data_IF_790794122317
#
_entry.id   IF_790794122317
#
_cell.length_a   1.000
_cell.length_b   1.000
_cell.length_c   1.000
_cell.angle_alpha   90.00
_cell.angle_beta   90.00
_cell.angle_gamma   90.00
#
_symmetry.space_group_name_H-M   'P 1'
#
loop_
_entity.id
_entity.type
_entity.pdbx_description
1 polymer ?
#
# COMPACT_ATOMS: atom_id res chain seq x y z
N UNK A 1 49.81 14.78 -49.72
CA UNK A 1 49.71 13.68 -48.53
C UNK A 1 49.02 14.54 -47.33
N UNK A 2 47.67 14.60 -46.89
CA UNK A 2 46.75 14.87 -46.03
C UNK A 2 46.66 13.81 -44.66
N UNK A 3 47.24 13.36 -43.79
CA UNK A 3 47.26 12.37 -42.39
C UNK A 3 46.29 12.89 -42.06
N UNK A 4 45.24 12.67 -41.80
CA UNK A 4 43.88 12.54 -41.27
C UNK A 4 44.04 11.68 -39.74
N UNK A 5 43.85 12.23 -38.46
CA UNK A 5 44.32 11.72 -37.10
C UNK A 5 42.63 11.61 -36.83
N UNK A 6 41.90 10.16 -36.55
CA UNK A 6 41.23 9.99 -36.36
C UNK A 6 41.37 9.67 -34.64
N UNK A 7 40.42 10.65 -34.24
CA UNK A 7 40.23 10.56 -32.17
C UNK A 7 39.37 9.47 -31.88
N UNK A 8 39.78 8.48 -31.30
CA UNK A 8 39.14 7.85 -30.56
C UNK A 8 38.62 8.30 -29.48
N UNK A 9 37.36 8.59 -29.44
CA UNK A 9 37.20 8.95 -27.81
C UNK A 9 36.68 7.50 -27.13
N UNK A 10 37.06 7.24 -26.32
CA UNK A 10 36.62 6.25 -25.16
C UNK A 10 35.23 6.92 -24.52
N UNK A 11 34.15 6.27 -24.73
CA UNK A 11 33.14 6.77 -23.44
C UNK A 11 33.72 5.77 -22.47
N UNK A 12 33.84 6.51 -21.38
CA UNK A 12 33.96 5.33 -20.25
C UNK A 12 32.70 5.21 -19.22
N UNK A 13 31.45 4.23 -20.04
CA UNK A 13 30.31 3.60 -19.03
C UNK A 13 31.01 3.77 -17.69
N UNK A 14 30.94 4.92 -16.80
CA UNK A 14 30.92 4.35 -15.53
C UNK A 14 30.05 3.59 -14.60
N UNK A 15 29.52 2.56 -15.06
CA UNK A 15 28.65 1.68 -14.07
C UNK A 15 29.19 1.59 -12.64
N UNK A 16 27.83 2.44 -11.97
CA UNK A 16 27.53 2.91 -11.04
C UNK A 16 27.38 1.54 -10.44
N UNK A 17 28.24 0.75 -9.91
CA UNK A 17 27.74 -0.56 -8.95
C UNK A 17 26.77 -0.14 -7.85
N UNK A 18 25.85 -0.37 -7.77
CA UNK A 18 24.82 -0.48 -6.91
C UNK A 18 25.40 -0.95 -5.42
N UNK A 19 25.65 0.16 -4.98
CA UNK A 19 26.00 -0.38 -3.16
C UNK A 19 24.63 -1.24 -2.60
N UNK A 20 25.62 -2.69 -2.05
CA UNK A 20 24.50 -3.35 -1.41
C UNK A 20 23.72 -2.41 -0.36
N UNK A 21 22.50 -2.92 -0.26
CA UNK A 21 22.00 -2.29 0.71
C UNK A 21 22.17 -2.45 2.00
N UNK A 22 22.33 -1.55 2.96
CA UNK A 22 23.03 -1.61 4.37
C UNK A 22 22.00 -2.61 5.22
N UNK A 23 22.86 -3.40 5.64
CA UNK A 23 21.91 -4.18 7.11
C UNK A 23 22.30 -3.49 7.88
N UNK A 24 20.78 -3.76 8.66
CA UNK A 24 21.15 -3.48 9.96
C UNK A 24 20.60 -4.62 11.45
N UNK A 25 21.12 -4.76 12.04
CA UNK A 25 20.60 -5.39 13.38
C UNK A 25 19.32 -4.96 14.18
N UNK A 26 18.63 -5.65 14.46
CA UNK A 26 17.37 -5.28 14.91
C UNK A 26 17.40 -4.53 16.87
N UNK A 27 18.65 -5.68 17.41
CA UNK A 27 19.06 -5.97 18.55
C UNK A 27 20.70 -5.81 18.22
N UNK A 28 21.11 -4.94 18.50
CA UNK A 28 23.30 -4.67 18.56
C UNK A 28 23.71 -5.76 19.05
N UNK A 29 23.46 -5.98 20.78
CA UNK A 29 23.60 -7.11 21.84
C UNK A 29 22.94 -8.39 22.03
N UNK A 30 22.30 -8.35 20.87
CA UNK A 30 21.83 -9.83 20.88
C UNK A 30 20.06 -9.63 21.32
N UNK A 31 19.40 -10.38 19.85
CA UNK A 31 18.13 -10.63 19.99
C UNK A 31 17.33 -11.60 21.09
N UNK A 32 16.25 -10.91 21.63
CA UNK A 32 15.94 -12.01 22.66
C UNK A 32 15.41 -13.37 22.43
N UNK A 33 15.79 -14.07 23.10
CA UNK A 33 15.51 -15.58 22.82
C UNK A 33 16.34 -15.97 21.35
N UNK A 34 17.54 -15.53 21.22
CA UNK A 34 18.52 -15.99 20.24
C UNK A 34 19.07 -17.24 20.67
N UNK A 35 19.41 -18.23 19.70
CA UNK A 35 19.70 -19.26 19.95
C UNK A 35 21.48 -18.90 19.90
N UNK A 36 21.81 -18.16 18.93
CA UNK A 36 22.84 -18.07 18.70
C UNK A 36 23.02 -16.29 17.85
N UNK A 37 24.88 -16.51 17.53
CA UNK A 37 24.63 -14.74 16.94
C UNK A 37 24.83 -14.74 15.39
N UNK A 38 24.79 -16.08 14.55
CA UNK A 38 24.57 -16.01 13.16
C UNK A 38 23.07 -15.57 12.69
N UNK A 39 22.78 -14.97 11.09
CA UNK A 39 21.77 -13.80 10.68
C UNK A 39 20.36 -14.98 10.77
N UNK A 40 20.76 -16.27 10.84
CA UNK A 40 19.18 -16.81 11.29
C UNK A 40 19.01 -16.87 13.06
N UNK A 41 19.64 -16.33 13.82
CA UNK A 41 19.04 -16.02 15.06
C UNK A 41 19.17 -14.92 15.65
N UNK A 42 19.77 -13.85 14.47
CA UNK A 42 19.62 -12.39 15.21
C UNK A 42 18.77 -11.86 13.43
N UNK A 43 17.34 -11.21 14.17
CA UNK A 43 16.83 -10.45 13.01
C UNK A 43 17.33 -9.16 12.68
N UNK A 44 17.47 -8.90 11.47
CA UNK A 44 17.59 -7.52 10.59
C UNK A 44 16.89 -7.46 9.51
N UNK A 45 17.23 -5.97 9.32
CA UNK A 45 16.63 -5.28 7.90
C UNK A 45 17.94 -4.45 6.91
N UNK A 46 17.45 -4.88 5.80
CA UNK A 46 18.28 -4.38 4.60
C UNK A 46 17.60 -3.39 4.33
N UNK A 47 17.82 -1.91 4.57
CA UNK A 47 17.84 -0.50 4.03
C UNK A 47 18.11 -0.08 2.36
N UNK A 48 16.70 0.51 2.23
CA UNK A 48 16.69 0.67 0.55
C UNK A 48 16.10 2.05 0.87
N UNK A 49 16.73 3.63 0.90
CA UNK A 49 16.40 4.67 1.15
C UNK A 49 15.61 4.82 -0.23
N UNK A 50 15.01 5.67 -0.55
CA UNK A 50 14.36 6.16 -1.64
C UNK A 50 15.65 7.43 -1.73
N UNK A 51 15.24 7.80 -3.39
CA UNK A 51 16.27 9.01 -3.60
C UNK A 51 16.21 10.07 -3.03
N UNK A 52 16.96 11.11 -2.64
CA UNK A 52 16.00 12.47 -1.66
C UNK A 52 15.53 13.34 -2.59
N UNK A 53 15.94 13.11 -3.88
CA UNK A 53 14.86 13.85 -4.89
C UNK A 53 13.25 13.74 -5.02
N UNK A 54 13.32 12.56 -4.89
CA UNK A 54 12.06 11.48 -4.96
C UNK A 54 10.96 11.27 -3.43
N UNK A 55 12.22 11.44 -2.03
CA UNK A 55 11.60 11.12 -0.97
C UNK A 55 10.29 11.33 -0.82
N UNK A 56 9.52 10.79 -0.23
CA UNK A 56 8.35 11.04 -0.14
C UNK A 56 8.09 11.85 1.48
N UNK A 57 8.96 10.89 2.60
CA UNK A 57 9.15 10.90 3.67
C UNK A 57 8.11 9.91 4.44
N UNK A 58 7.22 9.22 3.51
CA UNK A 58 6.76 7.93 4.11
C UNK A 58 7.79 6.53 3.87
N UNK A 59 7.65 5.52 4.24
CA UNK A 59 8.44 4.28 4.68
C UNK A 59 7.58 2.88 4.73
N UNK A 60 7.95 1.58 4.12
CA UNK A 60 7.60 0.42 4.29
C UNK A 60 8.67 -0.60 5.14
N UNK A 61 8.08 -1.50 6.36
CA UNK A 61 8.70 -2.51 6.47
C UNK A 61 7.98 -3.81 5.67
N UNK A 62 8.91 -4.30 5.34
CA UNK A 62 8.61 -5.19 3.76
C UNK A 62 8.64 -6.57 4.76
N UNK A 63 7.82 -7.54 4.89
CA UNK A 63 7.40 -8.74 5.10
C UNK A 63 7.74 -9.88 4.36
N UNK A 64 9.18 -10.79 3.38
CA UNK A 64 9.07 -11.27 2.69
C UNK A 64 8.03 -13.02 2.84
N UNK A 65 7.56 -13.58 2.40
CA UNK A 65 6.76 -14.84 2.63
C UNK A 65 7.70 -16.03 2.34
N UNK A 66 7.54 -17.31 2.45
CA UNK A 66 8.32 -18.16 2.41
C UNK A 66 7.63 -19.27 3.29
N UNK A 67 6.43 -19.39 4.52
CA UNK A 67 5.57 -20.50 5.22
C UNK A 67 5.96 -20.25 6.38
N UNK A 68 7.09 -19.09 7.01
CA UNK A 68 7.57 -19.15 7.84
C UNK A 68 8.81 -20.49 8.34
N UNK A 69 9.12 -21.26 6.80
CA UNK A 69 10.02 -22.04 6.61
C UNK A 69 11.21 -21.18 6.07
N UNK A 70 11.12 -20.14 5.50
CA UNK A 70 12.04 -19.55 4.59
C UNK A 70 11.94 -18.27 4.32
N UNK A 71 12.49 -17.15 3.37
CA UNK A 71 12.22 -16.07 2.95
C UNK A 71 12.48 -16.16 1.39
N UNK A 72 11.57 -15.78 0.49
CA UNK A 72 10.95 -15.24 -0.46
C UNK A 72 11.95 -14.03 -0.49
N UNK A 73 13.30 -13.55 -0.58
CA UNK A 73 13.81 -12.37 -0.05
C UNK A 73 13.98 -11.68 -1.28
N UNK A 74 14.24 -12.15 -2.22
CA UNK A 74 14.24 -11.28 -4.10
C UNK A 74 12.96 -10.78 -4.64
N UNK A 75 11.99 -11.80 -5.17
CA UNK A 75 10.30 -11.06 -5.51
C UNK A 75 9.45 -10.61 -4.68
N UNK A 76 10.07 -10.83 -4.14
CA UNK A 76 9.22 -10.40 -2.38
C UNK A 76 9.77 -9.68 -1.28
N UNK A 77 10.76 -9.20 -1.52
CA UNK A 77 11.86 -8.57 -0.62
C UNK A 77 12.45 -7.45 -1.35
N UNK A 78 13.51 -7.46 -2.32
CA UNK A 78 14.48 -6.86 -3.10
C UNK A 78 13.79 -6.23 -3.96
N UNK A 79 12.73 -6.43 -5.01
CA UNK A 79 12.18 -6.40 -5.83
C UNK A 79 11.04 -5.38 -5.69
N UNK A 80 10.25 -5.40 -4.78
CA UNK A 80 9.30 -4.70 -3.93
C UNK A 80 9.98 -3.74 -3.16
N UNK A 81 11.47 -3.88 -2.50
CA UNK A 81 11.70 -2.11 -2.20
C UNK A 81 12.38 -1.74 -2.96
N UNK A 82 13.09 -1.92 -4.25
CA UNK A 82 12.93 -1.13 -5.40
C UNK A 82 11.55 -0.34 -5.81
N UNK A 83 10.44 -1.16 -6.21
CA UNK A 83 9.38 -0.58 -6.49
C UNK A 83 8.90 0.72 -5.50
N UNK A 84 9.07 0.35 -4.49
CA UNK A 84 8.58 1.65 -3.26
C UNK A 84 9.61 2.85 -3.79
N UNK A 85 11.26 2.58 -3.86
CA UNK A 85 11.97 3.89 -3.85
C UNK A 85 11.41 4.32 -5.37
N UNK A 86 11.11 3.70 -6.29
CA UNK A 86 10.51 3.94 -7.56
C UNK A 86 9.35 5.26 -7.46
N UNK A 87 8.41 5.15 -6.38
CA UNK A 87 7.65 6.00 -6.14
C UNK A 87 7.96 6.83 -4.83
N UNK A 88 9.12 6.66 -4.47
CA UNK A 88 9.73 7.74 -3.37
C UNK A 88 9.67 7.22 -1.95
N UNK A 89 9.06 6.01 -1.78
CA UNK A 89 9.52 5.44 -0.19
C UNK A 89 10.30 4.67 -0.16
N UNK A 90 10.71 4.83 0.79
CA UNK A 90 12.07 4.13 1.27
C UNK A 90 11.28 2.66 1.86
N UNK A 91 12.41 1.64 1.63
CA UNK A 91 11.51 0.11 2.28
C UNK A 91 12.95 -0.28 2.93
N UNK A 92 12.34 -1.19 4.14
CA UNK A 92 13.43 -2.25 5.30
C UNK A 92 12.79 -3.47 5.02
N UNK A 93 13.32 -3.69 4.26
CA UNK A 93 13.45 -5.78 4.20
C UNK A 93 13.87 -6.57 5.55
N UNK A 94 12.71 -6.86 5.85
CA UNK A 94 13.01 -7.68 7.52
C UNK A 94 13.10 -9.29 7.04
N UNK A 95 14.35 -9.61 7.78
CA UNK A 95 14.96 -11.07 7.62
C UNK A 95 14.48 -11.22 9.49
N UNK A 96 13.02 -11.76 9.07
CA UNK A 96 12.79 -12.65 10.50
C UNK A 96 13.41 -13.88 10.92
N UNK A 97 12.82 -14.13 12.64
CA UNK A 97 13.51 -15.94 12.45
C UNK A 97 12.53 -16.52 12.12
N UNK A 98 12.84 -17.27 11.52
CA UNK A 98 11.89 -18.73 10.94
C UNK A 98 11.53 -20.36 11.53
N UNK A 99 10.64 -20.80 11.56
CA UNK A 99 10.33 -21.99 12.22
C UNK A 99 11.10 -22.95 12.38
N UNK A 100 11.81 -23.32 10.35
CA UNK A 100 12.71 -24.42 10.37
C UNK A 100 13.98 -24.08 11.27
N UNK A 101 14.23 -23.04 11.88
CA UNK A 101 15.18 -23.18 12.96
C UNK A 101 15.06 -23.27 14.33
N UNK A 102 13.70 -23.32 14.43
CA UNK A 102 13.38 -23.91 16.04
C UNK A 102 12.94 -22.36 16.41
N UNK A 103 12.74 -21.41 15.57
CA UNK A 103 11.77 -19.76 16.46
C UNK A 103 10.40 -20.23 15.82
N UNK A 104 9.28 -19.72 16.78
CA UNK A 104 7.79 -19.98 16.73
C UNK A 104 7.25 -19.02 17.58
N UNK A 105 6.27 -18.59 17.16
CA UNK A 105 5.35 -17.68 17.57
C UNK A 105 5.94 -17.52 19.44
N UNK A 106 5.76 -16.84 20.12
CA UNK A 106 5.14 -15.10 19.59
C UNK A 106 7.08 -14.22 18.51
N UNK A 107 7.78 -15.22 18.80
CA UNK A 107 9.41 -14.47 18.09
C UNK A 107 9.28 -13.97 16.60
N UNK A 108 8.70 -14.38 15.80
CA UNK A 108 7.86 -13.36 14.54
C UNK A 108 7.20 -12.17 14.95
N UNK A 109 6.30 -12.25 15.48
CA UNK A 109 5.72 -11.42 15.81
C UNK A 109 6.55 -9.94 16.42
N UNK A 110 7.45 -10.42 18.02
CA UNK A 110 8.74 -9.56 18.23
C UNK A 110 9.34 -8.93 16.83
N UNK A 111 10.21 -9.77 16.04
CA UNK A 111 10.55 -9.39 15.26
C UNK A 111 10.45 -8.39 13.95
N UNK A 112 8.73 -8.14 13.75
CA UNK A 112 8.20 -7.42 12.93
C UNK A 112 7.83 -6.01 13.46
N UNK A 113 7.59 -6.31 14.84
CA UNK A 113 7.20 -5.13 15.70
C UNK A 113 8.57 -3.91 16.14
N UNK A 114 9.41 -4.91 16.16
CA UNK A 114 10.70 -4.06 16.68
C UNK A 114 11.19 -3.61 15.46
N UNK A 115 10.94 -4.09 14.19
CA UNK A 115 11.57 -3.69 12.81
C UNK A 115 10.57 -2.08 12.71
N UNK A 116 9.24 -2.20 12.78
CA UNK A 116 8.54 -1.09 12.58
C UNK A 116 9.06 0.03 14.04
N UNK A 117 9.58 -0.69 14.67
CA UNK A 117 9.86 0.40 16.60
C UNK A 117 11.06 1.24 15.94
N UNK A 118 12.03 0.44 15.35
CA UNK A 118 13.68 0.29 14.71
C UNK A 118 13.33 1.95 13.97
N UNK A 119 12.68 1.80 12.69
CA UNK A 119 12.70 2.47 11.42
C UNK A 119 11.49 4.05 11.75
N UNK A 120 10.35 3.65 13.30
CA UNK A 120 9.85 4.85 13.44
C UNK A 120 10.85 5.75 14.97
N UNK A 121 11.64 5.11 15.81
CA UNK A 121 12.62 5.52 16.34
C UNK A 121 13.98 6.50 15.81
N UNK A 122 14.43 5.82 14.40
CA UNK A 122 15.51 6.43 13.49
C UNK A 122 14.64 7.29 12.70
N UNK A 123 13.52 7.53 12.49
CA UNK A 123 13.08 8.17 11.55
C UNK A 123 13.28 9.60 10.89
N UNK A 124 14.11 9.85 11.98
CA UNK A 124 15.00 11.56 11.81
C UNK A 124 16.49 11.02 10.72
N UNK A 125 16.80 10.08 11.36
CA UNK A 125 18.22 9.79 10.14
C UNK A 125 18.41 9.39 9.43
N UNK A 126 16.58 8.64 9.36
CA UNK A 126 16.15 8.05 7.68
C UNK A 126 15.45 9.29 7.06
N UNK A 127 15.29 9.84 7.04
CA UNK A 127 14.49 11.56 6.52
C UNK A 127 13.26 11.12 6.34
N UNK A 128 12.37 10.18 7.10
CA UNK A 128 11.00 9.48 7.35
C UNK A 128 10.53 10.54 8.35
N UNK A 129 9.05 10.02 8.06
CA UNK A 129 7.83 10.90 8.95
C UNK A 129 7.56 9.67 9.87
N UNK A 130 7.98 9.86 11.45
CA UNK A 130 7.56 8.78 12.20
C UNK A 130 6.02 8.56 12.04
N UNK A 131 5.18 9.17 11.71
CA UNK A 131 3.78 8.73 11.42
C UNK A 131 3.18 8.28 10.08
N UNK A 132 4.27 8.25 9.24
CA UNK A 132 4.40 7.54 7.87
C UNK A 132 4.93 6.05 7.82
N UNK A 133 4.98 5.34 8.62
CA UNK A 133 5.39 3.68 8.63
C UNK A 133 4.37 2.70 8.07
N UNK A 134 4.32 2.21 7.47
CA UNK A 134 3.40 1.39 6.63
C UNK A 134 4.61 0.14 6.71
N UNK A 135 3.09 -1.47 6.81
CA UNK A 135 4.00 -2.72 6.69
C UNK A 135 3.87 -3.47 5.41
N UNK A 136 3.94 -4.23 4.40
CA UNK A 136 3.83 -5.05 3.72
C UNK A 136 4.38 -6.29 3.96
N UNK A 137 3.62 -7.50 3.46
CA UNK A 137 3.90 -8.77 3.67
C UNK A 137 3.06 -9.89 2.97
N UNK A 138 3.86 -10.66 2.34
CA UNK A 138 3.93 -11.41 1.11
C UNK A 138 3.15 -13.33 1.74
N UNK A 139 2.17 -13.81 1.69
CA UNK A 139 1.91 -15.49 2.11
C UNK A 139 2.03 -15.07 3.43
N UNK A 140 2.88 -15.93 3.93
CA UNK A 140 3.28 -15.91 5.27
C UNK A 140 3.33 -14.76 6.33
N UNK A 141 4.61 -13.88 5.01
CA UNK A 141 4.70 -12.50 5.31
C UNK A 141 3.71 -11.59 5.09
N UNK A 142 2.64 -11.98 4.85
CA UNK A 142 1.13 -11.45 4.38
C UNK A 142 0.79 -11.56 5.88
N UNK A 143 0.42 -12.92 6.87
CA UNK A 143 0.36 -13.12 7.44
C UNK A 143 1.09 -12.28 9.10
N UNK A 144 2.20 -12.13 8.82
CA UNK A 144 3.40 -11.42 9.60
C UNK A 144 3.02 -9.87 9.66
N UNK A 145 2.62 -9.39 8.23
CA UNK A 145 2.14 -7.49 8.26
C UNK A 145 0.51 -7.77 9.03
N UNK A 146 -0.25 -8.63 9.08
CA UNK A 146 -1.33 -8.67 9.44
C UNK A 146 -1.37 -8.87 11.32
N UNK A 147 -0.21 -9.37 11.41
CA UNK A 147 -0.15 -9.80 13.47
C UNK A 147 0.45 -8.28 13.50
N UNK A 148 1.12 -7.73 12.98
CA UNK A 148 1.71 -6.33 13.06
C UNK A 148 0.29 -5.38 13.05
N UNK A 149 -0.53 -5.22 12.50
CA UNK A 149 -1.68 -4.50 12.14
C UNK A 149 -2.68 -4.69 13.41
N UNK A 150 -2.63 -5.81 13.70
CA UNK A 150 -3.78 -6.60 14.94
C UNK A 150 -3.56 -6.99 16.17
N UNK A 151 -1.76 -6.68 16.51
CA UNK A 151 -1.30 -7.30 17.62
C UNK A 151 0.07 -6.12 18.00
N UNK A 152 -0.23 -5.67 17.91
CA UNK A 152 0.87 -4.04 17.58
C UNK A 152 1.15 -3.37 19.10
N UNK A 153 0.54 -4.00 19.76
CA UNK A 153 0.48 -3.77 21.16
C UNK A 153 0.52 -5.05 22.43
N UNK A 154 0.83 -5.89 21.73
CA UNK A 154 0.68 -6.83 22.64
C UNK A 154 2.53 -7.48 22.82
N UNK A 155 2.66 -6.95 23.79
CA UNK A 155 4.15 -7.39 24.46
C UNK A 155 4.54 -8.71 25.21
N UNK A 156 5.22 -9.85 24.54
CA UNK A 156 5.86 -10.97 24.58
C UNK A 156 6.50 -10.59 26.02
N UNK A 157 6.59 -11.50 27.12
CA UNK A 157 7.48 -11.09 28.82
C UNK A 157 8.58 -11.17 27.88
N UNK A 158 9.00 -12.01 27.27
CA UNK A 158 10.82 -11.60 26.86
C UNK A 158 11.35 -10.81 26.10
N UNK A 159 10.90 -9.33 25.98
CA UNK A 159 11.07 -8.36 25.17
C UNK A 159 12.00 -7.70 26.50
N UNK A 160 13.17 -7.49 26.33
CA UNK A 160 13.66 -6.65 26.39
C UNK A 160 13.89 -5.16 26.24
N UNK A 161 13.80 -3.90 26.85
CA UNK A 161 13.06 -2.89 26.70
C UNK A 161 14.52 -2.00 27.16
N UNK A 162 14.55 -1.73 25.53
CA UNK A 162 15.49 -0.27 25.19
C UNK A 162 15.15 0.89 25.06
N UNK A 163 15.30 2.03 24.41
CA UNK A 163 14.90 3.39 23.78
C UNK A 163 14.13 2.75 22.46
N UNK A 164 14.36 1.85 22.02
CA UNK A 164 13.56 1.35 20.20
C UNK A 164 12.19 1.23 21.19
N UNK A 165 12.10 0.20 21.87
CA UNK A 165 10.76 -0.52 22.22
C UNK A 165 9.90 0.49 23.11
N UNK A 166 10.12 2.18 23.02
CA UNK A 166 9.73 3.22 23.85
C UNK A 166 8.24 3.46 22.87
N UNK A 167 8.93 3.28 21.81
CA UNK A 167 7.75 4.15 20.25
C UNK A 167 6.81 2.52 20.19
N UNK A 168 6.02 3.34 19.54
CA UNK A 168 4.81 2.46 18.57
C UNK A 168 5.19 1.30 17.97
N UNK A 169 4.50 -0.20 18.19
CA UNK A 169 4.85 -0.69 16.89
C UNK A 169 4.09 -1.28 15.83
N UNK A 170 2.37 0.05 16.26
CA UNK A 170 1.58 -0.04 15.32
C UNK A 170 2.16 0.48 13.90
N UNK A 171 1.78 -0.05 13.10
CA UNK A 171 1.97 0.45 11.49
C UNK A 171 0.91 1.84 11.05
N UNK A 172 1.25 2.51 10.14
CA UNK A 172 0.70 3.33 9.78
C UNK A 172 -1.09 3.05 9.16
N UNK A 173 -0.42 2.18 8.21
CA UNK A 173 -1.03 1.49 6.85
C UNK A 173 -0.68 0.32 6.93
N UNK A 174 -1.62 -1.10 5.92
CA UNK A 174 -0.97 -2.40 6.39
C UNK A 174 -1.06 -2.76 4.88
N UNK A 175 -0.50 -3.68 4.23
CA UNK A 175 -0.84 -4.45 2.96
C UNK A 175 -0.67 -5.18 3.15
N UNK A 176 -1.56 -6.51 3.69
CA UNK A 176 -1.06 -7.95 3.55
C UNK A 176 -1.53 -8.49 1.77
N UNK A 177 -0.62 -9.29 1.20
CA UNK A 177 -0.55 -9.33 0.15
C UNK A 177 -0.71 -11.51 -0.17
N UNK A 178 -1.62 -11.46 -1.33
CA UNK A 178 -1.96 -12.99 -1.06
C UNK A 178 -1.83 -13.73 0.47
N UNK A 179 -2.47 -13.21 1.67
CA UNK A 179 -1.64 -13.65 2.71
C UNK A 179 -2.51 -15.02 3.43
N UNK A 180 -1.63 -15.38 3.79
CA UNK A 180 -2.34 -16.65 5.29
C UNK A 180 -2.90 -15.71 6.57
N UNK A 181 -4.24 -15.84 6.41
CA UNK A 181 -4.88 -15.05 7.64
C UNK A 181 -4.98 -15.45 9.00
N UNK A 182 -6.20 -16.84 8.04
CA UNK A 182 -6.74 -17.69 9.64
C UNK A 182 -5.57 -18.96 9.63
N UNK A 183 -5.45 -19.17 11.08
CA UNK A 183 -4.94 -20.65 10.85
C UNK A 183 -5.38 -21.72 11.92
N UNK A 184 -7.11 -21.22 11.52
CA UNK A 184 -7.87 -22.55 12.52
C UNK A 184 -9.06 -22.83 11.01
N UNK A 185 -9.37 -22.35 10.26
CA UNK A 185 -10.04 -21.93 9.18
C UNK A 185 -10.05 -23.23 8.03
N UNK A 186 -10.45 -24.26 7.40
CA UNK A 186 -10.41 -25.24 6.15
C UNK A 186 -9.55 -24.57 5.27
N UNK A 187 -9.60 -23.18 5.25
CA UNK A 187 -8.72 -22.78 4.21
C UNK A 187 -7.57 -21.97 4.57
N UNK A 188 -6.73 -22.36 5.90
CA UNK A 188 -5.87 -22.43 6.44
C UNK A 188 -4.41 -22.99 5.58
N UNK A 189 -3.64 -22.12 5.33
CA UNK A 189 -2.26 -22.75 5.01
C UNK A 189 -1.44 -23.33 6.47
N UNK A 190 -1.74 -24.89 6.37
CA UNK A 190 -1.21 -25.99 7.59
C UNK A 190 0.11 -26.11 7.38
N UNK A 191 1.25 -25.33 6.36
CA UNK A 191 2.33 -25.32 6.46
C UNK A 191 3.27 -24.29 6.88
N UNK A 192 2.27 -23.29 7.04
CA UNK A 192 2.41 -21.92 7.57
C UNK A 192 2.79 -22.25 9.66
N UNK A 193 0.99 -22.70 9.80
CA UNK A 193 0.89 -22.79 10.88
C UNK A 193 1.67 -23.82 11.46
N UNK A 194 2.38 -24.92 10.85
CA UNK A 194 3.15 -25.96 11.80
C UNK A 194 4.18 -25.27 11.94
N UNK A 195 5.08 -24.19 10.99
CA UNK A 195 6.18 -23.56 11.00
C UNK A 195 6.20 -22.44 12.16
N UNK A 196 5.05 -21.67 12.17
CA UNK A 196 4.93 -20.22 12.98
C UNK A 196 4.49 -21.06 14.52
N UNK A 197 4.07 -22.28 15.03
CA UNK A 197 3.25 -22.52 16.41
C UNK A 197 4.43 -23.57 16.48
N UNK A 198 5.14 -24.14 15.74
CA UNK A 198 5.68 -25.50 16.34
C UNK A 198 5.21 -26.56 17.33
N UNK A 199 6.06 -26.76 18.29
CA UNK A 199 5.70 -27.73 19.66
C UNK A 199 4.80 -27.20 19.95
N UNK A 200 4.22 -26.11 19.94
CA UNK A 200 3.14 -25.12 20.58
C UNK A 200 1.71 -25.27 19.87
N UNK A 201 1.99 -26.05 18.62
CA UNK A 201 0.51 -25.93 18.02
C UNK A 201 -0.91 -26.60 19.10
N UNK A 202 -1.82 -25.60 19.11
CA UNK A 202 -3.07 -26.27 19.83
C UNK A 202 -3.97 -25.22 18.89
N UNK A 203 -5.05 -25.31 19.31
CA UNK A 203 -6.45 -24.70 18.39
C UNK A 203 -6.73 -22.94 19.16
N UNK A 204 -6.14 -22.83 20.62
CA UNK A 204 -6.19 -21.38 21.54
C UNK A 204 -5.23 -20.86 20.35
N UNK A 205 -3.97 -21.73 20.65
CA UNK A 205 -3.12 -20.89 20.34
C UNK A 205 -2.84 -20.53 18.35
N UNK A 206 -3.54 -21.37 17.87
CA UNK A 206 -4.10 -20.70 16.29
C UNK A 206 -5.19 -20.11 15.96
N UNK A 207 -6.14 -19.98 17.13
CA UNK A 207 -6.91 -18.94 17.02
C UNK A 207 -6.57 -17.78 17.74
N UNK A 208 -5.50 -17.20 18.71
CA UNK A 208 -5.04 -16.40 18.92
C UNK A 208 -4.12 -15.54 17.03
N UNK A 209 -3.70 -16.34 16.91
CA UNK A 209 -2.85 -15.71 15.54
C UNK A 209 -3.85 -15.73 14.14
N UNK A 210 -5.00 -16.04 14.47
CA UNK A 210 -5.80 -15.68 13.22
C UNK A 210 -6.69 -14.52 13.33
N UNK A 211 -5.87 -13.62 12.41
CA UNK A 211 -5.87 -11.98 12.50
C UNK A 211 -6.93 -11.53 12.50
N UNK A 212 -7.95 -12.24 11.25
CA UNK A 212 -9.61 -12.25 11.61
C UNK A 212 -10.22 -11.79 12.71
N UNK A 213 -9.44 -12.97 13.81
CA UNK A 213 -10.37 -12.94 15.11
C UNK A 213 -10.13 -11.25 15.94
N UNK A 214 -8.83 -10.24 15.57
CA UNK A 214 -8.06 -9.65 15.87
C UNK A 214 -8.12 -8.24 15.72
N UNK A 215 -9.22 -7.88 14.40
CA UNK A 215 -9.28 -6.65 13.94
C UNK A 215 -10.14 -6.13 15.39
N UNK A 216 -9.48 -4.54 15.03
CA UNK A 216 -10.24 -3.81 16.37
C UNK A 216 -10.46 -2.20 15.68
N UNK A 217 -10.99 -1.33 15.86
CA UNK A 217 -11.14 -0.50 15.46
C UNK A 217 -9.80 0.71 15.42
N UNK A 218 -8.98 0.07 16.20
CA UNK A 218 -7.36 0.56 16.00
C UNK A 218 -6.18 0.27 14.98
N UNK A 219 -6.72 -0.79 14.55
CA UNK A 219 -6.51 -1.62 13.34
C UNK A 219 -6.26 -0.76 11.94
N UNK A 220 -5.15 -0.23 11.54
CA UNK A 220 -4.47 0.24 10.33
C UNK A 220 -5.41 0.29 9.41
N UNK A 221 -5.78 1.52 8.58
CA UNK A 221 -5.91 1.52 7.10
C UNK A 221 -5.24 0.13 6.19
N UNK A 222 -5.97 -0.94 5.94
CA UNK A 222 -5.49 -1.73 5.23
C UNK A 222 -6.09 -1.91 3.34
N UNK A 223 -5.11 -2.19 2.66
CA UNK A 223 -4.96 -2.69 1.40
C UNK A 223 -4.33 -4.05 1.51
N UNK A 224 -4.99 -5.05 0.41
CA UNK A 224 -5.26 -6.48 0.20
C UNK A 224 -5.03 -6.79 -1.16
N UNK A 225 -4.31 -7.43 -1.47
CA UNK A 225 -4.47 -8.22 -2.88
C UNK A 225 -4.15 -9.43 -2.56
N UNK A 226 -5.33 -9.92 -3.93
CA UNK A 226 -5.22 -11.44 -3.89
C UNK A 226 -5.69 -12.09 -5.33
N UNK A 227 -5.27 -13.62 -5.66
CA UNK A 227 -5.39 -13.84 -6.49
C UNK A 227 -6.83 -15.05 -6.57
N UNK A 228 -7.31 -15.17 -7.27
CA UNK A 228 -8.76 -16.17 -7.05
C UNK A 228 -8.68 -17.78 -7.13
N UNK A 229 -7.50 -17.72 -8.06
CA UNK A 229 -7.36 -19.01 -8.33
C UNK A 229 -5.83 -19.55 -7.80
N UNK A 230 -5.48 -18.80 -6.51
CA UNK A 230 -4.01 -19.35 -5.30
C UNK A 230 -4.75 -20.83 -4.91
N UNK A 231 -4.51 -21.70 -4.99
CA UNK A 231 -4.53 -23.09 -4.79
C UNK A 231 -3.52 -23.18 -3.13
N UNK A 232 -2.66 -22.55 -2.92
CA UNK A 232 -1.71 -22.48 -1.92
C UNK A 232 -2.35 -21.90 -0.65
N UNK A 233 -2.34 -20.77 -1.16
CA UNK A 233 -3.42 -19.52 0.19
C UNK A 233 -4.46 -19.14 -0.23
N UNK A 234 -5.80 -20.03 -0.51
CA UNK A 234 -7.31 -19.59 -0.85
C UNK A 234 -7.54 -18.41 -0.48
N UNK A 235 -8.56 -17.46 -1.30
CA UNK A 235 -8.96 -16.18 -1.36
C UNK A 235 -9.76 -16.01 -0.23
N UNK A 236 -10.35 -16.59 0.60
CA UNK A 236 -11.30 -16.88 1.47
C UNK A 236 -10.06 -15.63 3.09
N UNK A 237 -9.10 -16.48 2.77
CA UNK A 237 -7.78 -15.40 3.76
C UNK A 237 -7.91 -14.28 3.58
N UNK A 238 -7.89 -13.11 2.35
CA UNK A 238 -7.81 -11.74 2.29
C UNK A 238 -8.97 -11.62 2.29
N UNK A 239 -10.37 -12.01 1.87
CA UNK A 239 -11.82 -11.78 2.14
C UNK A 239 -12.25 -12.11 3.48
N UNK A 240 -11.68 -13.15 4.24
CA UNK A 240 -12.11 -13.04 5.78
C UNK A 240 -11.71 -11.66 6.43
N UNK A 241 -10.60 -11.24 6.46
CA UNK A 241 -9.71 -10.01 7.02
C UNK A 241 -10.65 -8.86 6.16
N UNK A 242 -10.63 -8.59 5.00
CA UNK A 242 -11.43 -7.82 4.78
C UNK A 242 -12.75 -7.33 5.24
N UNK A 243 -13.35 -8.50 5.65
CA UNK A 243 -14.99 -8.01 6.50
C UNK A 243 -14.80 -8.38 7.88
N UNK A 244 -13.94 -8.46 8.33
CA UNK A 244 -13.25 -8.20 9.80
C UNK A 244 -12.96 -6.60 9.93
N UNK A 245 -12.21 -5.97 8.82
CA UNK A 245 -11.76 -4.89 8.78
C UNK A 245 -13.23 -3.74 8.57
N UNK A 246 -14.10 -4.43 7.76
CA UNK A 246 -15.36 -3.74 7.66
C UNK A 246 -16.33 -3.58 8.76
N UNK A 247 -16.56 -5.04 9.53
CA UNK A 247 -17.31 -5.08 10.74
C UNK A 247 -16.74 -4.27 11.99
N UNK A 248 -15.25 -3.77 12.22
CA UNK A 248 -15.00 -3.17 12.61
C UNK A 248 -14.73 -1.29 12.90
N UNK A 249 -15.03 -1.03 11.09
CA UNK A 249 -15.28 -0.09 10.58
C UNK A 249 -13.58 0.53 10.05
N UNK A 250 -12.75 -0.27 10.26
CA UNK A 250 -11.64 0.14 9.75
C UNK A 250 -11.56 -0.09 7.97
N UNK A 251 -11.29 1.41 7.55
CA UNK A 251 -10.82 1.44 6.21
C UNK A 251 -10.20 0.57 5.59
N UNK A 252 -10.62 -0.43 4.08
CA UNK A 252 -9.60 -1.73 3.65
C UNK A 252 -10.79 -1.36 2.14
N UNK A 253 -9.67 -1.63 1.46
CA UNK A 253 -9.52 -2.52 -0.17
C UNK A 253 -8.79 -3.44 -0.02
N UNK A 254 -9.68 -4.19 -1.17
CA UNK A 254 -9.51 -5.44 -1.48
C UNK A 254 -9.25 -5.58 -3.25
N UNK A 255 -8.41 -5.68 -4.10
CA UNK A 255 -8.38 -6.11 -5.13
C UNK A 255 -8.23 -7.80 -5.17
N UNK A 256 -9.20 -8.67 -5.48
CA UNK A 256 -8.88 -9.85 -5.95
C UNK A 256 -9.38 -10.12 -7.08
N UNK A 257 -7.89 -11.01 -8.15
CA UNK A 257 -8.38 -10.91 -9.62
C UNK A 257 -8.22 -12.22 -9.81
N UNK A 258 -8.96 -12.49 -10.64
CA UNK A 258 -9.26 -14.18 -11.19
C UNK A 258 -8.30 -14.92 -11.55
N UNK A 259 -7.33 -14.44 -12.24
CA UNK A 259 -6.26 -15.01 -12.75
C UNK A 259 -4.55 -15.38 -11.76
N UNK A 260 -3.94 -15.94 -11.43
CA UNK A 260 -2.50 -16.31 -10.96
C UNK A 260 -2.44 -17.22 -9.89
N UNK A 261 -1.23 -18.03 -10.29
CA UNK A 261 -0.57 -18.88 -8.59
C UNK A 261 -0.46 -17.77 -7.46
N UNK A 262 -0.23 -18.39 -6.60
CA UNK A 262 0.33 -18.23 -5.28
C UNK A 262 1.84 -17.39 -5.58
N UNK A 263 2.31 -16.37 -5.04
CA UNK A 263 3.62 -15.88 -4.81
C UNK A 263 4.19 -15.27 -6.13
N UNK A 264 2.96 -14.58 -6.32
CA UNK A 264 3.33 -13.50 -7.87
C UNK A 264 4.28 -12.46 -7.67
N UNK A 265 4.52 -12.46 -6.51
CA UNK A 265 5.26 -10.85 -6.08
C UNK A 265 4.32 -9.89 -6.82
N UNK A 266 5.46 -9.12 -7.54
CA UNK A 266 5.43 -7.24 -7.95
C UNK A 266 4.22 -7.94 -9.23
N UNK A 267 5.19 -9.27 -10.03
CA UNK A 267 4.60 -9.50 -10.97
C UNK A 267 4.22 -8.45 -12.64
N UNK A 268 5.68 -7.50 -12.29
CA UNK A 268 5.62 -6.08 -13.52
C UNK A 268 5.51 -6.99 -14.50
N UNK A 269 4.99 -6.61 -15.68
CA UNK A 269 4.83 -7.14 -17.04
C UNK A 269 3.65 -7.81 -17.51
N UNK A 270 2.95 -8.31 -16.50
CA UNK A 270 1.57 -9.09 -16.37
C UNK A 270 0.62 -6.90 -17.06
N UNK A 271 -0.36 -7.59 -17.78
CA UNK A 271 -1.08 -6.83 -17.98
C UNK A 271 -2.37 -6.20 -17.34
N UNK A 272 -2.53 -8.06 -16.95
CA UNK A 272 -3.80 -8.18 -15.40
C UNK A 272 -3.39 -7.90 -14.58
N UNK A 273 -2.52 -8.79 -13.73
CA UNK A 273 -2.07 -9.26 -12.48
C UNK A 273 -0.94 -7.72 -11.92
N UNK A 274 0.09 -7.60 -12.65
CA UNK A 274 0.95 -6.12 -12.15
C UNK A 274 0.24 -4.95 -12.08
N UNK A 275 -1.33 -5.04 -12.16
CA UNK A 275 -1.56 -3.25 -11.85
C UNK A 275 -2.06 -3.05 -10.75
N UNK A 276 -1.74 -4.34 -9.92
CA UNK A 276 -2.05 -4.10 -8.16
C UNK A 276 -1.29 -3.69 -7.70
N UNK A 277 -0.21 -3.43 -8.08
CA UNK A 277 0.78 -2.40 -7.02
C UNK A 277 0.69 -1.02 -7.57
N UNK A 278 0.19 -0.74 -8.60
CA UNK A 278 -0.27 0.64 -9.07
C UNK A 278 -1.80 0.72 -8.11
N UNK A 279 -2.91 0.04 -8.11
CA UNK A 279 -3.63 0.23 -7.25
C UNK A 279 -3.45 0.53 -5.97
N UNK A 280 -2.39 -0.45 -5.42
CA UNK A 280 -1.70 0.26 -4.03
C UNK A 280 -1.03 1.63 -3.90
N UNK A 281 -0.14 1.73 -5.05
CA UNK A 281 0.10 3.72 -5.14
C UNK A 281 -0.73 4.35 -4.84
N UNK A 282 -1.67 4.30 -5.77
CA UNK A 282 -2.97 5.26 -5.74
C UNK A 282 -3.83 5.40 -4.31
N UNK A 283 -3.85 4.19 -3.73
CA UNK A 283 -4.74 3.98 -2.48
C UNK A 283 -3.65 4.73 -1.60
N UNK A 284 -2.36 4.45 -1.34
CA UNK A 284 -1.74 5.14 -0.46
C UNK A 284 -1.91 6.55 -0.91
N UNK A 285 -1.52 6.98 -1.85
CA UNK A 285 -1.92 8.52 -2.67
C UNK A 285 -3.16 9.41 -1.80
N UNK A 286 -4.04 8.67 -2.20
CA UNK A 286 -5.18 8.51 -1.50
C UNK A 286 -5.60 8.77 0.14
N UNK A 287 -5.10 8.07 0.32
CA UNK A 287 -5.03 7.90 2.18
C UNK A 287 -3.94 9.15 2.76
N UNK A 288 -3.51 10.03 2.03
CA UNK A 288 -2.81 11.32 2.19
C UNK A 288 -1.02 10.55 2.49
N UNK A 289 -1.21 8.73 2.60
CA UNK A 289 0.21 8.61 3.07
C UNK A 289 1.52 8.72 2.12
N UNK A 290 1.88 9.14 1.11
CA UNK A 290 2.85 9.72 0.21
C UNK A 290 2.89 11.16 0.42
N UNK A 291 1.70 11.84 0.42
CA UNK A 291 2.16 13.13 0.57
C UNK A 291 1.03 13.71 1.57
N UNK A 292 1.17 13.94 2.25
CA UNK A 292 0.05 14.81 3.82
C UNK A 292 -0.19 16.44 2.81
N UNK A 293 -1.47 16.52 2.33
CA UNK A 293 -1.51 17.57 2.14
C UNK A 293 -3.43 18.25 2.41
N UNK A 294 -3.08 19.93 2.63
CA UNK A 294 -4.20 19.91 3.37
C UNK A 294 -5.75 19.75 2.68
N UNK A 295 -6.43 19.80 2.60
CA UNK A 295 -7.80 19.53 1.87
C UNK A 295 -8.55 20.47 2.35
N UNK A 296 -10.26 20.58 1.57
CA UNK A 296 -10.75 21.93 1.85
C UNK A 296 -12.38 21.40 1.01
N UNK A 297 -12.90 21.86 2.17
CA UNK A 297 -14.42 21.60 1.52
C UNK A 297 -14.81 22.65 0.01
N UNK A 298 -15.40 22.00 -0.94
CA UNK A 298 -15.87 22.89 -2.04
C UNK A 298 -17.27 22.14 -2.11
N UNK A 299 -17.98 23.08 -2.64
CA UNK A 299 -19.27 22.97 -3.66
C UNK A 299 -19.49 23.29 -4.73
N UNK A 300 -20.38 22.89 -5.54
CA UNK A 300 -20.53 24.05 -7.10
C UNK A 300 -21.99 23.35 -7.90
N UNK A 301 -21.73 24.43 -9.40
CA UNK A 301 -22.49 23.66 -10.08
C UNK A 301 -21.84 23.48 -11.46
N UNK A 302 -22.80 22.62 -12.38
CA UNK A 302 -22.46 22.25 -13.86
C UNK A 302 -23.34 21.93 -14.12
N UNK A 303 -23.31 22.82 -15.17
CA UNK A 303 -23.97 22.88 -16.75
C UNK A 303 -23.36 22.82 -17.88
N UNK A 304 -24.46 22.01 -18.67
CA UNK A 304 -23.62 22.14 -20.38
C UNK A 304 -24.54 22.40 -21.37
N UNK A 305 -24.27 23.32 -22.19
CA UNK A 305 -24.76 24.39 -22.74
C UNK A 305 -26.21 24.85 -22.59
N UNK A 306 -26.03 25.93 -20.87
CA UNK A 306 -27.09 26.14 -19.82
C UNK A 306 -27.79 25.40 -19.33
N UNK A 307 -27.96 23.68 -19.43
CA UNK A 307 -28.53 22.99 -18.80
C UNK A 307 -28.16 22.40 -17.42
N UNK A 308 -28.51 21.84 -16.31
CA UNK A 308 -27.52 21.29 -15.41
C UNK A 308 -27.43 19.98 -15.77
N UNK A 309 -26.35 19.03 -15.36
CA UNK A 309 -25.99 17.86 -15.57
C UNK A 309 -26.37 16.91 -14.99
N UNK A 310 -27.91 16.25 -15.56
CA UNK A 310 -28.61 15.23 -14.26
C UNK A 310 -27.70 14.40 -14.17
N UNK A 311 -26.54 13.97 -14.61
CA UNK A 311 -26.02 12.87 -13.90
C UNK A 311 -24.18 12.91 -14.34
N UNK A 312 -23.10 13.14 -13.06
CA UNK A 312 -21.80 13.15 -13.95
C UNK A 312 -20.96 12.74 -12.64
N UNK A 313 -19.89 13.12 -12.61
CA UNK A 313 -18.68 12.72 -12.25
C UNK A 313 -17.89 13.64 -12.36
N UNK A 314 -16.93 14.69 -11.02
CA UNK A 314 -15.79 15.40 -11.29
C UNK A 314 -14.96 15.14 -10.44
N UNK A 315 -13.87 15.60 -10.86
CA UNK A 315 -12.23 14.91 -10.51
C UNK A 315 -11.20 15.76 -10.43
N UNK A 316 -10.85 16.11 -9.14
CA UNK A 316 -9.87 16.82 -8.99
C UNK A 316 -8.55 16.07 -8.64
N UNK A 317 -7.07 16.38 -9.82
CA UNK A 317 -6.53 15.87 -10.18
C UNK A 317 -5.19 16.85 -9.82
N UNK A 318 -4.54 16.50 -8.60
CA UNK A 318 -3.53 18.02 -8.15
C UNK A 318 -2.23 17.81 -9.31
N UNK A 319 -1.38 18.62 -9.41
CA UNK A 319 -0.51 19.03 -10.27
C UNK A 319 1.12 17.99 -9.43
N UNK A 320 0.85 18.07 -7.61
CA UNK A 320 1.64 16.81 -7.27
C UNK A 320 0.90 15.56 -7.67
N UNK A 321 1.67 14.69 -8.31
CA UNK A 321 1.35 13.16 -8.81
C UNK A 321 1.15 12.53 -7.10
N UNK A 322 1.88 13.18 -5.69
CA UNK A 322 1.46 12.18 -4.85
C UNK A 322 0.37 12.34 -3.84
N UNK A 323 -0.06 13.83 -4.27
CA UNK A 323 -1.02 14.48 -3.56
C UNK A 323 -2.12 13.89 -3.39
N UNK A 324 -3.67 13.54 -3.06
CA UNK A 324 -4.27 13.24 -2.61
C UNK A 324 -5.14 13.46 -3.84
N UNK A 325 -5.88 12.92 -4.95
CA UNK A 325 -7.18 13.03 -5.49
C UNK A 325 -8.49 13.24 -5.01
N UNK A 326 -8.94 13.84 -5.62
CA UNK A 326 -10.62 14.10 -4.93
C UNK A 326 -11.74 13.87 -6.17
N UNK A 327 -12.80 13.18 -5.16
CA UNK A 327 -13.73 13.29 -6.37
C UNK A 327 -15.33 13.21 -5.95
N UNK A 328 -16.21 13.65 -7.00
CA UNK A 328 -17.75 14.03 -6.37
C UNK A 328 -18.84 13.16 -7.44
N UNK A 329 -19.84 13.11 -7.03
CA UNK A 329 -20.74 12.71 -7.82
C UNK A 329 -21.17 14.16 -8.28
N UNK A 330 -21.83 14.79 -9.49
CA UNK A 330 -22.72 15.52 -9.94
C UNK A 330 -24.23 14.97 -9.83
N UNK A 331 -25.36 15.58 -9.16
CA UNK A 331 -26.63 15.32 -9.81
C UNK A 331 -27.03 16.76 -9.85
N UNK A 332 -28.21 16.79 -10.85
CA UNK A 332 -28.78 18.05 -10.55
C UNK A 332 -28.09 19.57 -11.04
N UNK A 333 -27.52 19.03 -11.45
CA UNK A 333 -26.17 20.35 -11.54
C UNK A 333 -25.62 20.67 -10.37
N UNK A 334 -25.19 19.81 -9.47
CA UNK A 334 -24.56 19.93 -8.48
C UNK A 334 -23.50 18.91 -7.44
N UNK A 335 -22.46 19.54 -6.85
CA UNK A 335 -21.67 18.61 -6.30
C UNK A 335 -21.15 19.11 -4.99
N UNK A 336 -20.75 18.51 -3.76
CA UNK A 336 -20.44 18.51 -3.09
C UNK A 336 -19.46 17.81 -2.29
N UNK A 337 -18.27 18.36 -1.75
CA UNK A 337 -17.24 17.38 -1.27
C UNK A 337 -17.15 18.51 0.08
N UNK A 338 -16.80 17.89 1.46
CA UNK A 338 -16.54 17.92 2.66
C UNK A 338 -15.17 18.82 2.74
N UNK A 339 -14.38 18.76 3.74
CA UNK A 339 -12.75 18.99 3.95
C UNK A 339 -12.20 17.56 4.28
N UNK A 340 -12.66 16.76 4.35
CA UNK A 340 -12.10 15.20 4.56
C UNK A 340 -11.57 14.67 3.49
N UNK A 341 -12.49 14.49 2.02
CA UNK A 341 -12.88 14.25 0.68
C UNK A 341 -12.89 15.03 0.17
N UNK A 342 -12.24 16.37 -0.21
CA UNK A 342 -12.06 17.24 -0.92
C UNK A 342 -11.13 17.50 -1.69
N UNK A 343 -10.44 18.56 -2.31
CA UNK A 343 -9.49 18.85 -3.15
C UNK A 343 -8.45 19.57 -2.31
N UNK A 344 -7.14 19.12 -2.52
CA UNK A 344 -5.87 19.75 -1.50
C UNK A 344 -6.19 21.06 -2.34
N UNK A 345 -5.33 22.24 -1.52
CA UNK A 345 -5.20 22.99 -2.34
C UNK A 345 -3.72 23.18 -3.04
N UNK A 346 -4.09 23.94 -3.74
CA UNK A 346 -3.08 24.31 -5.28
C UNK A 346 -3.05 23.72 -6.63
N UNK A 347 -2.64 23.88 -6.95
CA UNK A 347 -2.99 23.66 -8.84
C UNK A 347 -3.27 22.65 -8.93
N UNK A 348 -4.66 22.22 -9.22
CA UNK A 348 -5.32 21.11 -9.92
C UNK A 348 -5.58 21.31 -10.92
N UNK A 349 -5.91 19.75 -12.02
CA UNK A 349 -6.92 19.83 -13.04
C UNK A 349 -7.97 19.24 -12.57
N UNK A 350 -9.27 20.33 -13.27
CA UNK A 350 -10.34 19.78 -12.38
C UNK A 350 -11.06 18.68 -14.54
N UNK A 351 -11.45 17.47 -13.84
CA UNK A 351 -12.29 17.16 -14.89
C UNK A 351 -13.65 16.61 -14.80
N UNK A 352 -14.53 17.08 -15.63
CA UNK A 352 -15.98 16.77 -15.62
C UNK A 352 -16.61 15.85 -16.15
N UNK A 353 -17.23 14.61 -15.84
CA UNK A 353 -17.63 13.81 -16.95
C UNK A 353 -19.39 13.78 -17.08
N UNK A 354 -20.25 13.79 -18.06
CA UNK A 354 -21.74 14.32 -17.90
C UNK A 354 -21.89 12.96 -19.15
N UNK A 355 -23.09 12.69 -18.88
CA UNK A 355 -24.06 11.77 -19.74
C UNK A 355 -24.69 12.59 -20.82
N UNK A 356 -24.12 12.07 -22.03
CA UNK A 356 -24.75 12.83 -23.84
C UNK A 356 -26.40 12.77 -23.70
N UNK A 357 -26.81 12.35 -22.53
CA UNK A 357 -28.51 13.01 -22.38
C UNK A 357 -28.61 13.88 -22.19
N UNK A 358 -27.73 15.09 -21.45
CA UNK A 358 -27.80 16.12 -20.83
C UNK A 358 -27.53 17.00 -21.67
N UNK A 359 -27.02 16.41 -22.78
CA UNK A 359 -26.87 18.34 -23.88
C UNK A 359 -28.02 17.93 -25.02
N UNK A 360 -28.58 19.08 -25.00
CA UNK A 360 -29.81 19.36 -25.48
C UNK A 360 -29.37 19.90 -26.99
N UNK A 361 -30.62 18.86 -27.83
CA UNK A 361 -30.14 18.77 -29.31
C UNK A 361 -29.83 17.30 -30.29
N UNK A 362 -29.35 16.76 -28.89
CA UNK A 362 -29.09 15.20 -28.95
C UNK A 362 -29.96 14.21 -29.33
N UNK A 363 -31.59 15.00 -29.38
CA UNK A 363 -32.93 14.26 -29.47
C UNK A 363 -32.64 13.08 -30.89
N UNK A 364 -32.67 11.85 -30.91
CA UNK A 364 -32.97 11.48 -31.73
C UNK A 364 -34.58 11.40 -32.38
N UNK A 365 -34.20 11.68 -33.78
CA UNK A 365 -35.53 12.20 -34.77
C UNK A 365 -37.09 11.03 -34.68
N UNK A 366 -37.02 10.00 -33.70
CA UNK A 366 -37.83 9.04 -33.38
C UNK A 366 -38.30 8.61 -32.29
N UNK A 367 -37.53 9.36 -31.35
CA UNK A 367 -38.16 8.95 -29.91
C UNK A 367 -37.74 6.96 -29.83
N UNK A 368 -36.97 6.77 -30.29
CA UNK A 368 -36.51 5.27 -30.13
C UNK A 368 -35.15 5.44 -29.60
N UNK A 369 -35.29 4.62 -28.12
CA UNK A 369 -33.89 5.03 -27.24
C UNK A 369 -32.61 4.19 -28.13
N UNK A 370 -31.68 4.96 -29.15
CA UNK A 370 -30.48 4.72 -29.79
C UNK A 370 -29.65 3.43 -29.09
N UNK A 371 -29.42 2.83 -29.18
CA UNK A 371 -28.62 1.68 -29.02
C UNK A 371 -27.11 1.89 -28.88
N UNK A 372 -27.12 3.09 -29.88
CA UNK A 372 -25.46 3.34 -30.28
C UNK A 372 -25.02 4.08 -28.56
N UNK A 373 -24.00 3.64 -28.42
CA UNK A 373 -22.89 4.24 -27.36
C UNK A 373 -22.67 5.44 -27.37
N UNK A 374 -23.90 6.26 -26.70
CA UNK A 374 -23.46 7.72 -26.18
C UNK A 374 -21.98 7.94 -25.76
N UNK A 375 -20.95 8.29 -26.08
CA UNK A 375 -19.78 8.85 -26.01
C UNK A 375 -19.83 9.94 -24.74
N UNK A 376 -19.49 9.33 -23.38
CA UNK A 376 -20.01 10.53 -22.67
C UNK A 376 -19.21 12.06 -22.90
N UNK A 377 -19.53 12.98 -22.47
CA UNK A 377 -18.78 13.93 -22.66
C UNK A 377 -18.26 14.73 -21.51
N UNK A 378 -17.02 15.37 -21.61
CA UNK A 378 -16.12 15.81 -20.62
C UNK A 378 -15.66 16.84 -20.82
N UNK A 379 -15.66 17.97 -20.04
CA UNK A 379 -14.75 19.20 -20.06
C UNK A 379 -13.67 19.25 -18.83
N UNK A 380 -12.70 19.91 -18.80
CA UNK A 380 -11.76 20.11 -18.36
C UNK A 380 -11.16 21.75 -18.16
N UNK A 381 -10.53 21.97 -16.80
CA UNK A 381 -10.08 23.27 -16.69
C UNK A 381 -8.83 22.89 -15.46
N UNK A 382 -8.21 24.11 -15.69
CA UNK A 382 -6.50 24.06 -14.31
C UNK A 382 -7.47 25.08 -13.43
N UNK A 383 -7.07 24.68 -12.29
CA UNK A 383 -7.79 25.74 -11.52
C UNK A 383 -6.97 25.40 -10.42
N UNK A 384 -6.92 27.20 -9.55
CA UNK A 384 -5.43 27.02 -7.90
C UNK A 384 -6.87 27.16 -7.04
N UNK A 385 -6.93 25.56 -6.56
CA UNK A 385 -7.86 25.92 -5.23
C UNK A 385 -6.94 26.46 -4.29
N UNK A 386 -8.03 27.39 -3.41
CA UNK A 386 -7.72 27.16 -2.47
C UNK A 386 -8.51 27.82 -0.81
N UNK A 387 -8.79 27.98 0.46
CA UNK A 387 -8.77 28.11 1.28
C UNK A 387 -10.26 29.02 1.14
N UNK A 388 -10.34 29.45 0.54
CA UNK A 388 -11.34 30.96 -0.04
C UNK A 388 -12.61 30.80 -0.83
N UNK A 389 -12.45 29.51 -2.01
CA UNK A 389 -13.02 29.60 -3.08
C UNK A 389 -14.05 28.10 -2.86
N UNK A 390 -15.13 28.16 -2.05
CA UNK A 390 -15.89 27.15 -1.53
C UNK A 390 -16.94 26.54 -2.29
N UNK A 391 -16.86 27.52 -3.70
CA UNK A 391 -18.15 27.46 -4.68
C UNK A 391 -17.84 27.38 -5.81
N UNK A 392 -17.75 26.36 -7.08
CA UNK A 392 -17.67 26.42 -8.26
C UNK A 392 -18.73 26.76 -9.20
N UNK A 393 -18.44 27.30 -10.09
CA UNK A 393 -19.63 27.73 -11.16
C UNK A 393 -19.23 27.31 -12.83
N UNK A 394 -19.32 25.99 -13.06
CA UNK A 394 -18.42 24.96 -14.22
C UNK A 394 -19.58 24.98 -15.49
N UNK A 395 -18.98 25.38 -16.41
CA UNK A 395 -20.24 25.30 -18.10
C UNK A 395 -19.33 24.86 -18.80
N UNK A 396 -19.72 23.88 -18.96
CA UNK A 396 -19.39 23.40 -20.74
C UNK A 396 -19.88 24.07 -21.52
N UNK A 397 -19.56 24.86 -22.88
CA UNK A 397 -19.99 25.22 -23.80
C UNK A 397 -19.13 24.18 -25.17
N UNK A 398 -20.21 24.14 -25.83
CA UNK A 398 -20.45 23.05 -27.23
C UNK A 398 -20.31 23.18 -28.48
#
# INVERSE_FOLDING_TARGET
>A
MKTCLLFFAALFSTSALLAEPAKVRLWPDGAPGAKGLEDKDQPFIYLWPAAKEKATGAAFVVCPGGGYGGLAADHEGTQVAKWFNGIGVSAFVLHYRLGTNGYHYPIQLMDVQRAIRHVRANAASYGIDPNRIGVIGFSAGGHLSSMAATLFDEKPASMTQDAVDQVSARPDVAAPTYPVISMIAASSHKGSRKNLLGPHDSDELAKQVSTELRVTPQTPPTFLFQTDEDSVVPAENAVSFYLACRKNGVPAELHCYRPGPHGVGLFLGDPVLGTWSGHLRDWLRNQGFLRPAPRTAISGKVSVNGAPVSWGSIVFTPEDPNAPVACARVMKGSFKLDAKTGPVLGKTQLTVSYSAADVPGLETPDGTASTQEQKPGSGSWTLLINADHPTLDLKVER
#
